data_IF_093643577909
#
_entry.id   IF_093643577909
#
_cell.length_a   1.000
_cell.length_b   1.000
_cell.length_c   1.000
_cell.angle_alpha   90.00
_cell.angle_beta   90.00
_cell.angle_gamma   90.00
#
_symmetry.space_group_name_H-M   'P 1'
#
loop_
_entity.id
_entity.type
_entity.pdbx_description
1 polymer ?
#
# COMPACT_ATOMS: atom_id res chain seq x y z
N UNK A 1 -18.57 -22.32 29.16
CA UNK A 1 -17.61 -23.01 28.57
C UNK A 1 -16.60 -23.44 29.91
N UNK A 2 -16.04 -25.24 29.58
CA UNK A 2 -15.14 -24.96 30.74
C UNK A 2 -13.77 -25.36 30.31
N UNK A 3 -12.55 -24.97 31.58
CA UNK A 3 -11.26 -24.57 30.74
C UNK A 3 -10.85 -25.63 30.08
N UNK A 4 -10.93 -27.10 30.51
CA UNK A 4 -10.62 -28.64 30.19
C UNK A 4 -11.39 -28.25 28.35
N UNK A 5 -12.40 -28.27 28.00
CA UNK A 5 -13.18 -28.06 27.05
C UNK A 5 -12.62 -26.86 26.09
N UNK A 6 -12.14 -26.07 26.32
CA UNK A 6 -11.50 -25.36 25.59
C UNK A 6 -9.99 -25.45 25.28
N UNK A 7 -9.24 -26.03 25.76
CA UNK A 7 -7.67 -26.65 25.99
C UNK A 7 -7.90 -27.34 24.45
N UNK A 8 -8.95 -28.46 24.91
CA UNK A 8 -9.17 -29.78 24.27
C UNK A 8 -9.73 -29.28 22.35
N UNK A 9 -10.61 -28.18 22.66
CA UNK A 9 -10.43 -27.23 21.16
C UNK A 9 -9.31 -26.48 20.69
N UNK A 10 -8.39 -26.41 21.88
CA UNK A 10 -7.46 -25.22 20.96
C UNK A 10 -6.00 -26.12 20.17
N UNK A 11 -6.63 -27.83 20.85
CA UNK A 11 -5.37 -28.69 20.66
C UNK A 11 -6.10 -29.20 19.17
N UNK A 12 -7.17 -28.95 18.56
CA UNK A 12 -8.08 -29.58 18.14
C UNK A 12 -7.68 -28.79 16.64
N UNK A 13 -7.90 -27.74 16.87
CA UNK A 13 -8.16 -26.22 16.11
C UNK A 13 -7.84 -25.08 17.15
N UNK A 14 -6.52 -24.59 16.85
CA UNK A 14 -6.06 -23.67 17.41
C UNK A 14 -6.41 -22.42 17.02
N UNK A 15 -7.58 -22.38 15.96
CA UNK A 15 -8.47 -21.49 15.33
C UNK A 15 -9.30 -21.37 15.56
N UNK A 16 -9.86 -22.05 16.41
CA UNK A 16 -11.03 -22.51 16.61
C UNK A 16 -12.06 -21.04 17.65
N UNK A 17 -11.57 -20.65 18.51
CA UNK A 17 -12.02 -19.49 19.33
C UNK A 17 -10.70 -18.32 19.42
N UNK A 18 -10.67 -17.57 18.45
CA UNK A 18 -9.21 -16.44 18.45
C UNK A 18 -10.13 -15.26 19.54
N UNK A 19 -9.19 -14.90 19.78
CA UNK A 19 -9.38 -13.39 20.52
C UNK A 19 -8.74 -12.42 19.79
N UNK A 20 -9.00 -12.46 18.54
CA UNK A 20 -8.25 -11.74 17.24
C UNK A 20 -9.03 -11.21 16.73
N UNK A 21 -8.54 -9.73 15.93
CA UNK A 21 -9.53 -8.99 14.83
C UNK A 21 -10.80 -9.71 14.47
N UNK A 22 -11.70 -8.79 14.13
CA UNK A 22 -12.88 -9.82 13.30
C UNK A 22 -12.52 -9.00 12.20
N UNK A 23 -12.22 -8.15 11.47
CA UNK A 23 -11.76 -7.28 9.97
C UNK A 23 -10.74 -8.55 9.92
N UNK A 24 -9.98 -9.37 10.34
CA UNK A 24 -8.80 -10.48 9.74
C UNK A 24 -9.77 -11.70 9.44
N UNK A 25 -10.88 -11.97 10.44
CA UNK A 25 -11.37 -13.23 9.90
C UNK A 25 -12.38 -13.14 8.73
N UNK A 26 -13.15 -11.86 8.59
CA UNK A 26 -13.84 -11.67 7.24
C UNK A 26 -13.53 -11.52 6.08
N UNK A 27 -11.72 -10.77 6.16
CA UNK A 27 -11.45 -10.65 5.11
C UNK A 27 -10.68 -12.40 4.49
N UNK A 28 -9.64 -13.33 5.79
CA UNK A 28 -9.48 -14.39 5.37
C UNK A 28 -10.81 -15.52 4.92
N UNK A 29 -12.01 -14.93 5.38
CA UNK A 29 -13.15 -16.35 4.89
C UNK A 29 -13.89 -15.45 3.48
N UNK A 30 -13.38 -14.18 2.81
CA UNK A 30 -13.57 -13.87 1.74
C UNK A 30 -13.06 -14.11 0.55
N UNK A 31 -11.74 -14.35 0.68
CA UNK A 31 -10.52 -14.46 0.16
C UNK A 31 -10.62 -16.15 -0.05
N UNK A 32 -11.01 -16.89 1.22
CA UNK A 32 -11.26 -18.37 1.07
C UNK A 32 -12.29 -18.79 0.30
N UNK A 33 -13.20 -17.96 0.70
CA UNK A 33 -14.47 -18.56 -0.87
C UNK A 33 -14.18 -17.93 -1.76
N UNK A 34 -13.51 -16.78 -2.37
CA UNK A 34 -13.59 -16.29 -3.39
C UNK A 34 -12.70 -17.46 -4.05
N UNK A 35 -11.59 -18.34 -3.49
CA UNK A 35 -10.70 -19.47 -4.08
C UNK A 35 -11.44 -20.82 -3.97
N UNK A 36 -12.55 -21.07 -3.54
CA UNK A 36 -13.30 -21.97 -3.47
C UNK A 36 -14.61 -21.96 -4.42
N UNK A 37 -14.80 -20.80 -5.10
CA UNK A 37 -15.43 -20.70 -6.07
C UNK A 37 -15.07 -20.64 -7.63
N UNK A 38 -13.52 -21.28 -7.39
CA UNK A 38 -13.06 -21.17 -8.55
C UNK A 38 -12.20 -20.18 -9.08
N UNK A 39 -11.82 -19.19 -8.29
CA UNK A 39 -10.94 -17.50 -8.08
C UNK A 39 -9.93 -18.19 -7.84
N UNK A 40 -8.64 -17.31 -8.44
CA UNK A 40 -6.98 -17.66 -8.38
C UNK A 40 -6.99 -16.45 -6.79
N UNK A 41 -5.88 -16.89 -5.94
CA UNK A 41 -5.53 -15.84 -5.17
C UNK A 41 -5.04 -14.50 -5.62
N UNK A 42 -5.70 -13.53 -5.29
CA UNK A 42 -5.45 -11.72 -5.24
C UNK A 42 -3.69 -11.81 -4.89
N UNK A 43 -3.35 -11.16 -5.82
CA UNK A 43 -1.39 -11.19 -5.61
C UNK A 43 -1.42 -9.16 -5.75
N UNK A 44 -2.24 -8.31 -6.30
CA UNK A 44 -1.86 -7.48 -5.89
C UNK A 44 -3.29 -6.57 -5.50
N UNK A 45 -3.27 -5.36 -5.23
CA UNK A 45 -4.05 -4.19 -4.51
C UNK A 45 -5.36 -4.01 -5.94
N UNK A 46 -6.36 -3.93 -5.29
CA UNK A 46 -7.82 -3.86 -6.78
C UNK A 46 -7.96 -5.07 -7.55
N UNK A 47 -7.17 -6.11 -7.40
CA UNK A 47 -7.17 -7.72 -8.41
C UNK A 47 -8.76 -7.84 -7.89
N UNK A 48 -9.12 -7.83 -7.06
CA UNK A 48 -10.48 -8.77 -6.16
C UNK A 48 -11.14 -7.28 -5.16
N UNK A 49 -12.43 -6.98 -5.15
CA UNK A 49 -12.96 -6.56 -4.11
C UNK A 49 -14.04 -6.78 -4.05
N UNK A 50 -14.42 -7.39 -3.09
CA UNK A 50 -15.62 -8.15 -2.18
C UNK A 50 -16.65 -7.48 -1.16
N UNK A 51 -16.92 -6.94 -0.85
CA UNK A 51 -17.94 -6.43 0.04
C UNK A 51 -16.72 -5.08 0.84
N UNK A 52 -16.36 -4.76 -0.10
CA UNK A 52 -15.92 -3.33 -0.22
C UNK A 52 -14.47 -3.45 0.44
N UNK A 53 -13.98 -4.91 0.90
CA UNK A 53 -12.91 -5.32 1.22
C UNK A 53 -11.81 -5.60 -0.35
N UNK A 54 -10.12 -4.70 0.25
CA UNK A 54 -9.80 -5.33 -1.12
C UNK A 54 -8.54 -6.46 -0.76
N UNK A 55 -9.04 -7.35 -1.30
CA UNK A 55 -8.35 -8.67 -0.93
C UNK A 55 -7.24 -8.81 -1.41
N UNK A 56 -6.57 -8.75 -2.74
CA UNK A 56 -5.02 -8.91 -2.95
C UNK A 56 -4.45 -8.02 -2.27
N UNK A 57 -4.71 -6.31 -1.97
CA UNK A 57 -4.27 -5.64 -0.39
C UNK A 57 -3.75 -6.19 0.48
N UNK A 58 -5.26 -7.00 0.98
CA UNK A 58 -5.26 -7.85 2.43
C UNK A 58 -3.95 -8.86 2.42
N UNK A 59 -4.38 -10.17 1.11
CA UNK A 59 -3.08 -10.65 0.71
C UNK A 59 -1.88 -10.41 1.19
N UNK A 60 -1.72 -9.47 -0.03
CA UNK A 60 -0.09 -8.59 0.41
C UNK A 60 0.19 -7.97 1.71
N UNK A 61 -0.94 -7.36 2.36
CA UNK A 61 -0.34 -7.03 3.82
C UNK A 61 0.00 -8.66 4.74
N UNK A 62 -0.68 -9.78 4.24
CA UNK A 62 -0.20 -11.00 5.40
C UNK A 62 0.98 -11.21 5.23
N UNK A 63 1.25 -11.33 3.52
CA UNK A 63 2.76 -11.89 3.36
C UNK A 63 3.81 -11.10 3.86
N UNK A 64 3.63 -9.85 3.90
CA UNK A 64 4.51 -8.82 3.84
C UNK A 64 4.71 -8.84 5.46
N UNK A 65 3.31 -8.52 6.18
CA UNK A 65 3.37 -8.61 7.62
C UNK A 65 3.46 -9.96 7.96
N UNK A 66 3.83 -10.93 7.85
CA UNK A 66 3.95 -12.30 8.33
C UNK A 66 4.56 -12.45 9.85
N UNK A 67 5.45 -12.03 10.23
CA UNK A 67 6.28 -12.12 11.63
C UNK A 67 5.26 -11.74 12.34
N UNK A 68 4.53 -10.36 12.39
CA UNK A 68 3.14 -9.63 13.15
C UNK A 68 2.30 -10.68 13.18
N UNK A 69 2.33 -11.58 12.61
CA UNK A 69 0.98 -12.49 12.75
C UNK A 69 1.20 -13.55 13.88
N UNK A 70 0.10 -13.47 14.44
CA UNK A 70 0.19 -14.89 15.85
C UNK A 70 0.91 -16.28 15.13
N UNK A 71 1.12 -17.39 15.69
CA UNK A 71 1.49 -18.46 15.06
C UNK A 71 0.10 -19.70 14.11
N UNK A 72 -0.73 -19.31 14.82
CA UNK A 72 -2.17 -19.86 14.46
C UNK A 72 -3.06 -18.97 13.25
N UNK A 73 -2.82 -17.75 13.23
CA UNK A 73 -2.71 -17.29 11.79
C UNK A 73 -2.07 -17.41 10.58
N UNK A 74 -0.86 -17.46 10.84
CA UNK A 74 -0.03 -18.16 10.00
C UNK A 74 -0.18 -19.40 9.49
N UNK A 75 -0.43 -20.44 10.75
CA UNK A 75 -1.17 -21.78 10.30
C UNK A 75 -2.05 -21.96 9.61
N UNK A 76 -3.03 -21.22 9.95
CA UNK A 76 -4.54 -20.96 9.43
C UNK A 76 -4.31 -20.55 7.51
N UNK A 77 -3.41 -19.53 7.29
CA UNK A 77 -3.24 -19.00 5.80
C UNK A 77 -1.97 -19.95 5.17
N UNK A 78 -1.67 -20.35 6.05
CA UNK A 78 -0.76 -21.47 4.78
C UNK A 78 -1.19 -22.93 4.61
N UNK A 79 -2.13 -23.49 5.23
CA UNK A 79 -3.26 -24.63 5.35
C UNK A 79 -4.18 -24.39 5.16
N UNK A 80 -4.95 -23.00 4.39
CA UNK A 80 -6.41 -22.95 4.11
C UNK A 80 -5.96 -22.28 2.74
N UNK A 81 -5.12 -21.50 2.96
CA UNK A 81 -4.87 -20.41 1.39
C UNK A 81 -3.72 -20.36 0.62
N UNK A 82 -2.77 -21.39 1.27
CA UNK A 82 -1.30 -21.83 0.46
C UNK A 82 -0.26 -20.54 0.67
N UNK A 83 -0.69 -19.91 1.62
CA UNK A 83 0.14 -18.47 1.60
C UNK A 83 1.49 -18.96 2.73
N UNK A 84 2.19 -18.13 2.62
CA UNK A 84 3.82 -18.10 2.70
C UNK A 84 4.35 -16.43 3.10
N UNK A 85 5.33 -16.40 4.20
CA UNK A 85 5.52 -15.29 3.98
C UNK A 85 6.45 -14.87 2.63
N UNK A 86 6.28 -13.43 2.83
CA UNK A 86 7.03 -12.96 1.29
C UNK A 86 8.47 -12.69 1.88
N UNK A 87 9.21 -13.63 0.61
CA UNK A 87 10.55 -13.44 0.56
C UNK A 87 11.02 -12.42 0.38
N UNK A 88 12.66 -11.90 0.89
CA UNK A 88 13.32 -10.70 0.98
C UNK A 88 13.12 -9.90 -0.39
N UNK A 89 13.34 -10.53 -1.28
CA UNK A 89 13.19 -9.93 -2.56
C UNK A 89 12.15 -9.39 -3.07
N UNK A 90 11.09 -10.31 -2.44
CA UNK A 90 9.53 -9.67 -2.49
C UNK A 90 9.29 -8.39 -2.18
N UNK A 91 10.20 -7.88 -1.53
CA UNK A 91 9.81 -6.76 -0.05
C UNK A 91 9.95 -5.23 -0.86
N UNK A 92 9.15 -4.73 -0.99
CA UNK A 92 9.01 -3.88 -1.72
C UNK A 92 10.44 -2.79 -1.19
N UNK A 93 11.02 -2.38 -2.29
CA UNK A 93 12.19 -1.43 -1.74
C UNK A 93 11.83 -0.42 -0.71
N UNK A 94 12.28 -0.07 0.16
CA UNK A 94 11.60 1.52 1.16
C UNK A 94 12.33 2.68 0.57
N UNK A 95 11.38 2.99 -0.21
CA UNK A 95 11.27 4.54 -1.09
C UNK A 95 12.36 5.24 -0.19
N UNK A 96 13.35 5.84 -0.65
CA UNK A 96 14.28 6.58 -0.11
C UNK A 96 13.45 7.90 -0.06
N UNK A 97 13.42 9.19 0.67
CA UNK A 97 12.71 10.00 0.94
C UNK A 97 13.38 11.16 -0.78
N UNK A 98 14.71 10.94 -1.36
CA UNK A 98 14.98 11.14 -2.19
C UNK A 98 14.47 10.78 -3.11
N UNK A 99 14.13 9.65 -3.59
CA UNK A 99 13.33 8.83 -4.53
C UNK A 99 11.78 9.90 -4.83
N UNK A 100 11.52 10.13 -3.35
CA UNK A 100 10.32 10.65 -3.49
C UNK A 100 9.83 11.70 -3.85
N UNK A 101 11.17 12.45 -3.16
CA UNK A 101 11.40 13.76 -3.89
C UNK A 101 11.65 14.37 -4.92
N UNK A 102 12.10 13.09 -6.14
CA UNK A 102 12.75 12.96 -7.33
C UNK A 102 11.13 12.88 -8.30
N UNK A 103 10.60 12.07 -7.73
CA UNK A 103 9.19 11.91 -8.18
C UNK A 103 8.33 13.03 -8.37
N UNK A 104 8.34 13.68 -7.09
CA UNK A 104 7.09 14.99 -6.94
C UNK A 104 7.62 15.93 -7.88
N UNK A 105 8.96 16.37 -7.88
CA UNK A 105 9.46 17.13 -8.84
C UNK A 105 9.57 16.95 -10.14
N UNK A 106 9.30 15.61 -10.59
CA UNK A 106 9.12 15.29 -12.01
C UNK A 106 7.88 16.18 -12.27
N UNK A 107 6.80 15.22 -11.39
CA UNK A 107 5.11 15.74 -11.13
C UNK A 107 5.05 17.25 -11.74
N UNK A 108 6.30 18.01 -10.89
CA UNK A 108 5.82 19.42 -10.48
C UNK A 108 6.31 20.05 -12.38
N UNK A 109 7.84 19.36 -12.88
CA UNK A 109 7.97 20.07 -13.81
C UNK A 109 6.99 19.12 -14.92
N UNK A 110 6.36 18.20 -14.60
CA UNK A 110 5.31 17.93 -16.17
C UNK A 110 4.44 19.13 -15.94
N UNK A 111 3.50 19.23 -15.00
CA UNK A 111 2.61 20.70 -14.53
C UNK A 111 2.92 21.89 -15.20
N UNK A 112 4.16 22.29 -14.82
CA UNK A 112 4.89 23.37 -15.20
C UNK A 112 4.92 24.05 -16.56
N UNK A 113 6.15 22.50 -17.13
CA UNK A 113 5.75 22.58 -18.71
C UNK A 113 4.26 22.76 -19.17
N UNK A 114 3.52 21.99 -18.98
CA UNK A 114 2.26 22.29 -19.46
C UNK A 114 1.31 23.86 -19.23
N UNK A 115 1.36 23.95 -18.14
CA UNK A 115 0.54 25.24 -17.47
C UNK A 115 1.77 26.72 -17.43
N UNK A 116 2.73 26.64 -17.61
CA UNK A 116 3.66 27.49 -17.31
C UNK A 116 3.98 28.09 -15.58
N UNK A 117 3.42 27.48 -14.59
CA UNK A 117 3.21 27.61 -12.91
C UNK A 117 2.65 26.78 -12.45
N UNK A 118 3.19 26.80 -10.81
CA UNK A 118 2.91 26.16 -10.11
C UNK A 118 1.64 26.54 -9.32
N UNK A 119 0.88 27.05 -9.44
CA UNK A 119 -0.66 27.59 -9.26
C UNK A 119 -1.36 25.95 -8.91
N UNK A 120 -1.02 25.05 -8.40
CA UNK A 120 -1.99 23.71 -8.46
C UNK A 120 -3.04 23.66 -7.62
N UNK A 121 -4.26 23.05 -7.98
CA UNK A 121 -5.27 23.04 -7.08
C UNK A 121 -5.19 21.50 -6.13
N UNK A 122 -5.13 21.64 -4.92
CA UNK A 122 -4.67 21.04 -3.81
C UNK A 122 -5.33 19.58 -4.30
N UNK A 123 -6.61 19.34 -4.73
CA UNK A 123 -6.80 17.80 -5.20
C UNK A 123 -5.96 17.65 -6.45
N UNK A 124 -5.69 18.59 -7.50
CA UNK A 124 -4.89 17.75 -8.30
C UNK A 124 -3.93 16.76 -8.50
N UNK A 125 -4.01 15.95 -8.84
CA UNK A 125 -3.03 14.74 -9.47
C UNK A 125 -2.48 14.65 -10.56
N UNK A 126 -1.11 14.54 -10.77
CA UNK A 126 0.04 14.35 -11.40
C UNK A 126 -0.20 12.81 -12.07
N UNK A 127 0.29 12.33 -13.45
CA UNK A 127 0.44 10.75 -14.05
C UNK A 127 1.47 10.83 -14.40
N UNK A 128 2.76 10.37 -13.76
CA UNK A 128 4.28 9.95 -14.65
C UNK A 128 4.31 8.20 -15.14
N UNK A 129 4.35 8.96 -16.50
CA UNK A 129 4.55 7.38 -17.38
C UNK A 129 5.70 6.40 -16.52
N UNK A 130 5.27 5.30 -17.09
CA UNK A 130 5.76 4.30 -16.09
C UNK A 130 7.86 4.21 -16.41
N UNK A 131 8.43 4.94 -17.33
CA UNK A 131 9.71 5.12 -17.66
C UNK A 131 10.39 6.20 -16.59
N UNK A 132 9.84 7.47 -16.23
CA UNK A 132 10.33 8.44 -15.50
C UNK A 132 10.46 8.02 -14.07
N UNK A 133 10.15 7.33 -13.85
CA UNK A 133 10.08 6.78 -11.83
C UNK A 133 9.94 5.33 -11.43
N UNK A 134 10.47 4.30 -11.08
CA UNK A 134 9.72 3.13 -9.85
C UNK A 134 9.40 3.72 -9.10
N UNK A 135 8.46 4.86 -9.11
CA UNK A 135 8.61 4.75 -7.38
C UNK A 135 6.64 5.48 -7.49
N UNK A 136 5.78 4.76 -6.90
CA UNK A 136 4.29 5.25 -5.89
C UNK A 136 3.54 4.52 -6.52
N UNK A 137 2.62 4.25 -5.51
CA UNK A 137 1.64 3.14 -5.38
C UNK A 137 0.72 3.27 -7.32
N UNK A 138 0.95 1.49 -7.37
CA UNK A 138 0.64 1.19 -8.48
C UNK A 138 -0.90 1.17 -7.90
N UNK A 139 -1.52 1.88 -8.39
CA UNK A 139 -3.36 1.66 -8.79
C UNK A 139 -3.56 1.72 -9.77
N UNK A 140 -4.06 0.09 -9.98
CA UNK A 140 -4.55 -0.73 -11.15
C UNK A 140 -4.47 -0.36 -12.44
N UNK A 141 -4.14 -1.03 -13.21
CA UNK A 141 -4.11 -1.48 -14.62
C UNK A 141 -3.59 -0.12 -15.55
N UNK A 142 -2.57 0.13 -15.60
CA UNK A 142 -1.46 1.73 -16.03
C UNK A 142 -0.99 1.56 -15.80
N UNK A 143 0.49 1.28 -15.82
CA UNK A 143 2.10 1.75 -15.75
C UNK A 143 2.19 2.69 -14.90
N UNK A 144 1.55 3.66 -14.48
CA UNK A 144 2.09 5.18 -14.39
C UNK A 144 2.54 4.94 -12.36
N UNK A 145 3.25 5.95 -12.01
CA UNK A 145 2.96 6.83 -10.54
C UNK A 145 1.89 7.79 -9.98
N UNK A 146 1.13 7.75 -9.51
CA UNK A 146 0.27 8.64 -9.34
C UNK A 146 0.79 9.78 -7.84
N UNK A 147 1.49 10.70 -8.63
CA UNK A 147 1.21 11.77 -7.68
C UNK A 147 0.22 13.02 -7.42
N UNK A 148 -0.22 13.01 -5.78
CA UNK A 148 -1.00 14.29 -5.54
C UNK A 148 -0.16 15.28 -5.85
N UNK A 149 0.44 15.71 -6.28
CA UNK A 149 0.82 17.10 -6.88
C UNK A 149 0.25 18.21 -6.16
N UNK A 150 -0.86 18.43 -5.94
CA UNK A 150 -1.54 19.79 -5.34
C UNK A 150 -1.47 19.36 -3.97
N UNK A 151 -1.60 18.01 -3.23
CA UNK A 151 -1.28 18.13 -1.45
C UNK A 151 -0.02 18.33 -1.26
N UNK A 152 1.05 17.69 -1.61
CA UNK A 152 2.16 17.83 -1.70
C UNK A 152 3.16 19.18 -1.73
N UNK A 153 2.95 20.24 -2.87
CA UNK A 153 2.98 21.46 -2.97
C UNK A 153 2.57 22.45 -1.99
N UNK A 154 1.19 22.56 -1.27
CA UNK A 154 0.78 22.64 -0.30
C UNK A 154 1.42 22.40 1.22
N UNK A 155 1.70 21.35 1.19
CA UNK A 155 2.98 20.71 2.21
C UNK A 155 4.21 21.13 2.27
N UNK A 156 4.50 21.53 1.40
CA UNK A 156 6.31 22.00 1.08
C UNK A 156 5.85 23.48 1.52
N UNK A 157 4.69 24.15 0.95
CA UNK A 157 4.95 25.53 1.47
C UNK A 157 4.62 25.93 2.63
N UNK A 158 4.12 24.73 3.70
CA UNK A 158 3.89 25.05 5.02
C UNK A 158 5.16 24.42 5.88
N UNK A 159 6.14 24.14 5.06
CA UNK A 159 7.29 23.50 5.58
C UNK A 159 8.35 24.12 4.84
N UNK A 160 8.14 25.28 4.38
CA UNK A 160 9.69 26.04 3.26
C UNK A 160 10.43 26.30 4.51
N UNK A 161 10.17 26.74 5.70
CA UNK A 161 11.58 27.02 6.95
C UNK A 161 12.07 26.23 7.28
N UNK A 162 11.85 24.70 6.98
CA UNK A 162 12.77 23.28 6.77
C UNK A 162 12.77 22.70 6.39
N UNK A 163 12.73 23.25 4.80
CA UNK A 163 13.37 22.89 3.64
C UNK A 163 14.31 22.67 3.72
N UNK A 164 15.39 22.09 2.86
CA UNK A 164 16.75 22.00 2.34
C UNK A 164 16.60 22.89 1.63
N UNK A 165 18.53 24.07 1.42
CA UNK A 165 18.38 24.68 0.39
C UNK A 165 18.29 24.24 -1.11
N UNK A 166 19.27 23.37 -1.57
CA UNK A 166 18.99 22.54 -2.63
C UNK A 166 17.69 22.15 -2.92
N UNK A 167 16.33 21.52 -1.93
CA UNK A 167 14.96 21.11 -2.60
C UNK A 167 14.48 21.97 -2.66
N UNK A 168 14.56 23.34 -2.01
CA UNK A 168 14.23 25.05 -2.17
C UNK A 168 14.85 25.56 -3.37
N UNK A 169 15.76 25.52 -3.81
CA UNK A 169 16.41 25.93 -5.44
C UNK A 169 15.81 24.86 -6.16
N UNK A 170 15.24 24.05 -6.28
CA UNK A 170 14.70 22.59 -7.18
C UNK A 170 13.06 23.48 -7.62
N UNK A 171 12.13 24.27 -7.00
CA UNK A 171 11.01 24.85 -6.90
C UNK A 171 11.07 26.44 -7.01
N UNK A 172 12.37 26.51 -6.85
CA UNK A 172 12.24 28.31 -6.88
C UNK A 172 12.47 28.22 -8.77
N UNK A 173 13.16 27.39 -9.54
CA UNK A 173 13.50 27.45 -10.60
C UNK A 173 12.16 26.64 -11.43
N UNK A 174 11.20 26.52 -10.70
CA UNK A 174 9.86 26.57 -11.34
C UNK A 174 8.95 27.71 -10.37
N UNK A 175 9.43 28.66 -10.40
CA UNK A 175 8.73 29.92 -10.27
C UNK A 175 8.01 29.54 -8.78
N UNK A 176 7.79 28.75 -7.88
CA UNK A 176 7.28 28.36 -6.64
C UNK A 176 7.30 29.48 -6.27
N UNK A 177 5.88 30.40 -5.79
CA UNK A 177 5.77 31.14 -4.73
C UNK A 177 5.14 30.37 -3.43
N UNK A 178 6.45 30.69 -2.11
CA UNK A 178 6.38 30.71 -0.97
C UNK A 178 5.16 30.87 -0.17
#
# INVERSE_FOLDING_TARGET
MTEARRDELDAIDPGWCPVWDTGWQRCHRLVQNHVQAGGTLPEAAGDVVVQGEDLGRWVTAQRFGWEQLLPAQQWILENTLGLQAAGEDERPVKQTQDTKWAANLAAARLFHAREGHLRVPRKHVEQLGGEAVTAGRQDGAGGGVVVKLGTWLDNVRKRAAKLPQHRRADLDELGMRW
#
